data_IF_683363246312
#
_entry.id   IF_683363246312
#
_cell.length_a   1.000
_cell.length_b   1.000
_cell.length_c   1.000
_cell.angle_alpha   90.00
_cell.angle_beta   90.00
_cell.angle_gamma   90.00
#
_symmetry.space_group_name_H-M   'P 1'
#
loop_
_entity.id
_entity.type
_entity.pdbx_description
1 polymer ?
#
# COMPACT_ATOMS: atom_id res chain seq x y z
N UNK A 1 24.02 -3.52 12.52
CA UNK A 1 24.02 -2.31 11.15
C UNK A 1 23.12 -2.84 10.66
N UNK A 2 21.72 -2.61 10.06
CA UNK A 2 21.18 -3.23 8.92
C UNK A 2 21.95 -2.49 7.80
N UNK A 3 22.19 -3.13 6.70
CA UNK A 3 23.28 -2.98 5.48
C UNK A 3 22.35 -2.41 4.24
N UNK A 4 21.19 -2.78 4.46
CA UNK A 4 20.15 -2.58 3.51
C UNK A 4 20.35 -1.01 2.67
N UNK A 5 20.19 -0.52 1.62
CA UNK A 5 20.24 0.82 0.99
C UNK A 5 18.91 1.05 0.79
N UNK A 6 18.53 2.45 0.69
CA UNK A 6 17.61 3.28 0.77
C UNK A 6 16.11 2.34 -0.15
N UNK A 7 16.93 2.17 -1.79
CA UNK A 7 16.62 1.44 -2.46
C UNK A 7 15.46 0.01 -2.33
N UNK A 8 16.41 -0.92 -1.32
CA UNK A 8 15.86 -2.08 -0.84
C UNK A 8 14.79 -1.84 -0.12
N UNK A 9 14.95 -0.97 1.02
CA UNK A 9 14.55 -0.36 2.26
C UNK A 9 12.56 -0.23 1.72
N UNK A 10 12.62 0.77 0.63
CA UNK A 10 11.67 1.35 -0.54
C UNK A 10 10.89 0.10 -1.01
N UNK A 11 11.48 -0.80 -1.26
CA UNK A 11 10.73 -1.92 -2.50
C UNK A 11 10.44 -2.75 -1.14
N UNK A 12 10.86 -3.12 0.25
CA UNK A 12 10.40 -4.08 0.93
C UNK A 12 9.18 -3.26 1.79
N UNK A 13 9.76 -2.01 1.55
CA UNK A 13 8.23 -1.12 2.28
C UNK A 13 6.83 -0.85 2.07
N UNK A 14 7.03 -0.80 0.19
CA UNK A 14 6.23 -0.96 -0.92
C UNK A 14 5.58 -2.30 -0.48
N UNK A 15 6.38 -3.24 -0.84
CA UNK A 15 6.27 -5.08 -0.70
C UNK A 15 5.03 -4.80 0.08
N UNK A 16 5.52 -4.85 1.73
CA UNK A 16 4.70 -4.49 2.90
C UNK A 16 3.67 -3.86 2.51
N UNK A 17 3.29 -2.69 2.44
CA UNK A 17 1.85 -2.26 1.88
C UNK A 17 1.07 -2.72 0.76
N UNK A 18 1.50 -3.35 0.08
CA UNK A 18 0.96 -4.93 -0.74
C UNK A 18 0.04 -5.46 -0.39
N UNK A 19 0.55 -6.16 0.49
CA UNK A 19 0.24 -7.66 1.05
C UNK A 19 -0.15 -7.25 2.16
N UNK A 20 -0.08 -5.90 2.85
CA UNK A 20 -1.43 -5.45 3.75
C UNK A 20 -2.50 -5.27 3.22
N UNK A 21 -2.66 -4.63 2.11
CA UNK A 21 -4.08 -4.24 1.71
C UNK A 21 -4.49 -5.10 1.13
N UNK A 22 -3.96 -6.34 0.27
CA UNK A 22 -4.54 -7.76 0.24
C UNK A 22 -5.17 -8.30 1.37
N UNK A 23 -4.61 -8.02 2.37
CA UNK A 23 -5.21 -8.87 3.81
C UNK A 23 -6.32 -7.86 3.73
N UNK A 24 -6.16 -6.66 4.14
CA UNK A 24 -7.45 -5.69 4.68
C UNK A 24 -8.69 -6.30 3.50
N UNK A 25 -8.38 -6.26 2.62
CA UNK A 25 -9.80 -6.42 1.74
C UNK A 25 -9.76 -7.83 1.84
N UNK A 26 -9.00 -8.76 2.17
CA UNK A 26 -10.05 -10.34 2.84
C UNK A 26 -10.60 -9.84 4.20
N UNK A 27 -10.26 -9.42 4.94
CA UNK A 27 -10.59 -9.19 6.30
C UNK A 27 -12.01 -8.45 6.12
N UNK A 28 -12.05 -7.54 5.34
CA UNK A 28 -13.58 -6.52 4.92
C UNK A 28 -14.57 -7.10 4.68
N UNK A 29 -14.18 -8.03 3.14
CA UNK A 29 -15.31 -8.90 2.75
C UNK A 29 -15.35 -10.70 3.66
N UNK A 30 -14.17 -10.45 4.43
CA UNK A 30 -14.90 -12.04 5.61
C UNK A 30 -16.12 -12.05 5.97
N UNK A 31 -16.59 -13.29 6.05
CA UNK A 31 -17.75 -13.36 6.85
C UNK A 31 -17.45 -13.19 8.54
N UNK A 32 -16.30 -12.93 8.43
CA UNK A 32 -15.97 -13.37 10.18
C UNK A 32 -15.63 -11.68 10.18
N UNK A 33 -16.46 -10.45 9.93
CA UNK A 33 -15.89 -9.35 10.00
C UNK A 33 -15.42 -8.95 11.51
N UNK A 34 -14.33 -8.55 11.64
CA UNK A 34 -13.49 -8.12 13.05
C UNK A 34 -13.07 -6.69 12.92
N UNK A 35 -13.87 -5.45 12.67
CA UNK A 35 -13.98 -4.30 12.86
C UNK A 35 -12.52 -3.60 13.38
N UNK A 36 -11.78 -4.09 14.60
CA UNK A 36 -11.52 -3.64 15.13
C UNK A 36 -9.60 -4.19 14.40
N UNK A 37 -9.59 -5.50 14.06
CA UNK A 37 -8.65 -6.04 13.33
C UNK A 37 -8.81 -5.37 12.32
N UNK A 38 -9.80 -4.93 11.80
CA UNK A 38 -9.44 -4.34 10.15
C UNK A 38 -9.15 -2.67 10.61
N UNK A 39 -9.39 -1.94 11.32
CA UNK A 39 -8.99 -0.76 11.89
C UNK A 39 -7.27 -0.74 12.60
N UNK A 40 -7.07 -1.87 13.22
CA UNK A 40 -5.41 -2.16 13.42
C UNK A 40 -4.70 -2.02 12.01
N UNK A 41 -5.26 -2.90 11.27
CA UNK A 41 -4.49 -3.63 9.72
C UNK A 41 -4.39 -1.92 8.98
N UNK A 42 -5.41 -1.04 8.93
CA UNK A 42 -5.25 -0.11 8.35
C UNK A 42 -4.39 1.24 8.76
N UNK A 43 -4.38 0.86 10.19
CA UNK A 43 -3.70 2.03 10.32
C UNK A 43 -2.39 1.33 10.48
N UNK A 44 -1.89 0.27 10.94
CA UNK A 44 -0.17 -0.48 10.25
C UNK A 44 -0.25 -0.14 8.70
N UNK A 45 -0.90 -0.13 8.31
CA UNK A 45 -0.67 -0.10 6.48
C UNK A 45 -0.21 1.39 6.29
N UNK A 46 -1.06 2.50 6.80
CA UNK A 46 -0.77 3.91 6.71
C UNK A 46 0.57 4.38 6.85
N UNK A 47 1.16 4.20 8.57
CA UNK A 47 1.97 3.97 9.29
C UNK A 47 3.39 3.57 7.85
N UNK A 48 2.98 2.23 8.04
CA UNK A 48 4.19 1.75 6.56
C UNK A 48 4.29 3.41 5.13
N UNK A 49 2.95 3.77 4.90
CA UNK A 49 3.28 4.67 3.78
C UNK A 49 3.82 5.73 4.18
N UNK A 50 3.80 6.32 5.50
CA UNK A 50 4.17 7.69 6.29
C UNK A 50 5.90 7.51 5.98
N UNK A 51 6.25 5.88 6.22
CA UNK A 51 7.63 5.77 6.72
C UNK A 51 8.51 5.80 4.83
N UNK A 52 7.33 5.30 4.03
CA UNK A 52 7.67 5.21 2.45
C UNK A 52 8.01 6.98 2.02
N UNK A 53 7.17 7.80 2.69
CA UNK A 53 7.06 9.48 1.94
C UNK A 53 7.72 9.75 2.22
N UNK A 54 8.65 9.71 4.05
CA UNK A 54 9.57 10.06 4.65
C UNK A 54 11.26 9.65 4.16
N UNK A 55 10.81 8.79 3.33
CA UNK A 55 12.04 8.16 2.85
C UNK A 55 12.28 8.95 0.91
N UNK A 56 10.78 8.83 0.68
CA UNK A 56 11.58 9.36 -0.50
C UNK A 56 11.79 11.16 -0.44
N UNK A 57 11.04 11.92 0.62
CA UNK A 57 11.46 13.19 0.91
C UNK A 57 12.86 13.37 1.44
N UNK A 58 13.49 12.42 2.40
CA UNK A 58 15.05 12.20 2.44
C UNK A 58 16.06 12.32 1.16
N UNK A 59 15.90 11.09 0.25
CA UNK A 59 16.42 10.22 -1.01
C UNK A 59 14.97 10.90 -2.12
N UNK A 60 15.86 12.52 -2.41
CA UNK A 60 15.22 12.65 -3.40
C UNK A 60 15.17 11.77 -5.06
N UNK A 61 15.98 11.58 -5.12
CA UNK A 61 16.58 10.22 -6.09
C UNK A 61 15.57 9.45 -6.55
N UNK A 62 15.35 8.84 -5.21
CA UNK A 62 13.98 7.79 -5.19
C UNK A 62 12.72 8.63 -5.73
N UNK A 63 12.51 9.56 -5.88
CA UNK A 63 11.20 10.46 -6.29
C UNK A 63 11.09 9.96 -7.71
N UNK A 64 10.73 8.54 -8.41
CA UNK A 64 10.41 8.46 -9.76
C UNK A 64 9.32 8.55 -9.99
N UNK A 65 8.44 8.08 -11.29
CA UNK A 65 7.48 8.59 -11.91
C UNK A 65 6.67 6.92 -11.15
N UNK A 66 7.31 5.83 -11.06
CA UNK A 66 6.93 4.85 -11.10
C UNK A 66 6.26 4.61 -9.47
N UNK A 67 7.67 5.91 -8.45
CA UNK A 67 6.90 5.86 -7.15
C UNK A 67 5.73 6.46 -6.89
N UNK A 68 5.71 7.46 -7.52
CA UNK A 68 4.60 8.04 -7.56
C UNK A 68 3.04 7.65 -8.26
N UNK A 69 3.36 6.61 -8.93
CA UNK A 69 1.95 6.14 -9.59
C UNK A 69 2.02 4.78 -8.23
N UNK A 70 2.69 4.33 -7.73
CA UNK A 70 2.43 3.47 -6.80
C UNK A 70 2.15 4.21 -5.35
N UNK A 71 2.77 5.48 -4.64
CA UNK A 71 1.67 6.24 -3.95
C UNK A 71 0.46 6.17 -4.03
N UNK A 72 -0.26 7.10 -5.20
CA UNK A 72 -1.36 7.24 -6.08
C UNK A 72 -1.68 5.85 -6.22
N UNK A 73 -2.13 4.76 -6.21
CA UNK A 73 -2.70 4.36 -6.39
C UNK A 73 -2.81 3.31 -4.76
N UNK A 74 -2.01 3.60 -3.70
CA UNK A 74 -2.04 3.28 -2.76
C UNK A 74 -3.37 4.16 -1.52
N UNK A 75 -2.88 5.39 -2.12
CA UNK A 75 -3.71 6.58 -1.68
C UNK A 75 -5.56 6.28 -2.17
N UNK A 76 -5.72 5.69 -3.26
CA UNK A 76 -6.63 5.63 -4.02
C UNK A 76 -7.64 4.56 -3.00
N UNK A 77 -7.02 3.31 -2.73
CA UNK A 77 -6.99 2.42 -2.33
C UNK A 77 -7.53 2.68 -0.77
N UNK A 78 -6.62 3.10 0.06
CA UNK A 78 -7.07 3.65 1.25
C UNK A 78 -7.79 4.77 1.41
N UNK A 79 -8.55 5.55 0.40
CA UNK A 79 -9.34 6.61 0.13
C UNK A 79 -10.60 4.97 0.31
N UNK A 80 -10.84 4.31 -0.49
CA UNK A 80 -12.14 3.44 -1.20
C UNK A 80 -12.34 3.18 0.16
N UNK A 81 -11.14 2.32 1.13
CA UNK A 81 -11.03 1.23 2.06
C UNK A 81 -11.86 2.49 3.45
N UNK A 82 -11.39 3.68 3.75
CA UNK A 82 -12.02 4.55 4.58
C UNK A 82 -13.36 4.84 4.11
N UNK A 83 -13.49 4.82 2.76
CA UNK A 83 -15.58 5.22 2.45
C UNK A 83 -16.07 3.29 3.43
N UNK A 84 -15.89 2.50 2.96
CA UNK A 84 -16.44 1.13 3.27
C UNK A 84 -16.29 1.13 5.10
N UNK A 85 -15.21 1.53 5.49
CA UNK A 85 -15.13 1.73 7.29
C UNK A 85 -16.15 3.03 7.96
N UNK A 86 -16.13 3.88 7.25
CA UNK A 86 -17.00 4.90 7.86
C UNK A 86 -18.15 5.60 7.40
N UNK A 87 -18.28 4.93 6.03
CA UNK A 87 -19.69 5.92 5.25
C UNK A 87 -20.16 4.88 4.85
N UNK A 88 -20.33 3.63 4.68
CA UNK A 88 -21.54 2.42 4.31
C UNK A 88 -21.38 2.45 2.75
N UNK A 89 -20.48 2.60 2.30
CA UNK A 89 -20.11 2.32 1.02
C UNK A 89 -19.22 1.10 0.66
N UNK A 90 -20.51 0.17 0.51
CA UNK A 90 -19.47 -1.42 0.11
C UNK A 90 -19.39 -1.63 -0.96
N UNK A 91 -18.30 -0.48 -1.68
CA UNK A 91 -17.94 -1.62 -2.76
C UNK A 91 -16.79 -1.69 -2.74
N UNK A 92 -16.78 -3.35 -2.53
CA UNK A 92 -15.85 -4.18 -2.13
C UNK A 92 -15.24 -4.27 -4.30
N UNK A 93 -15.50 -4.31 -4.93
CA UNK A 93 -15.31 -4.33 -6.21
C UNK A 93 -14.61 -3.17 -6.30
N UNK A 94 -14.99 -2.05 -6.29
CA UNK A 94 -13.53 -0.49 -6.68
C UNK A 94 -12.79 -0.88 -5.38
N UNK A 95 -12.57 -1.31 -4.36
CA UNK A 95 -11.63 -1.80 -3.56
C UNK A 95 -10.47 -2.71 -4.27
N UNK A 96 -11.18 -3.52 -4.72
CA UNK A 96 -10.52 -4.81 -5.21
C UNK A 96 -9.55 -4.27 -6.64
N UNK A 97 -9.97 -3.38 -7.56
CA UNK A 97 -9.43 -3.01 -8.39
C UNK A 97 -8.69 -2.09 -8.01
N UNK A 98 -8.75 -1.35 -6.91
CA UNK A 98 -7.55 -0.43 -6.82
C UNK A 98 -6.44 -1.15 -6.10
N UNK A 99 -6.75 -2.81 -5.68
CA UNK A 99 -5.68 -3.43 -4.99
C UNK A 99 -5.15 -3.71 -6.64
N UNK A 100 -5.53 -4.26 -7.88
CA UNK A 100 -5.60 -4.99 -8.51
C UNK A 100 -4.61 -3.60 -9.15
N UNK A 101 -5.18 -2.41 -9.39
CA UNK A 101 -4.02 -1.22 -10.15
C UNK A 101 -2.67 -1.34 -9.15
N UNK A 102 -2.58 -1.36 -7.78
CA UNK A 102 -1.57 -1.01 -6.93
C UNK A 102 -0.51 -2.42 -7.47
N UNK A 103 -0.90 -3.41 -7.83
CA UNK A 103 -0.52 -4.66 -7.92
C UNK A 103 1.07 -3.72 -9.36
N UNK A 104 0.08 -3.98 -10.31
CA UNK A 104 0.86 -3.21 -11.42
C UNK A 104 1.75 -2.28 -11.09
N UNK A 105 1.52 -1.10 -10.34
CA UNK A 105 2.30 -0.33 -10.01
C UNK A 105 3.60 -0.93 -9.58
N UNK A 106 3.35 -1.91 -8.62
CA UNK A 106 4.17 -2.58 -7.80
C UNK A 106 5.16 -3.47 -8.94
N UNK A 107 4.96 -3.86 -9.24
CA UNK A 107 5.51 -4.81 -10.30
C UNK A 107 6.00 -3.91 -11.14
N UNK A 108 6.01 -2.69 -11.89
CA UNK A 108 6.59 -1.83 -12.35
C UNK A 108 7.92 -1.43 -11.76
N UNK A 109 7.40 -0.82 -10.74
CA UNK A 109 8.69 -0.26 -9.57
C UNK A 109 9.48 -1.43 -8.98
N UNK A 110 8.96 -2.64 -8.85
CA UNK A 110 9.76 -3.97 -8.57
C UNK A 110 10.73 -4.04 -9.99
N UNK A 111 10.62 -3.53 -10.90
CA UNK A 111 11.09 -3.88 -12.43
C UNK A 111 12.30 -2.94 -12.39
N UNK A 112 11.73 -1.37 -12.00
CA UNK A 112 12.52 -0.49 -12.24
C UNK A 112 14.21 -0.57 -11.24
N UNK A 113 13.61 -1.06 -10.64
CA UNK A 113 15.34 -1.12 -9.18
C UNK A 113 15.77 -2.73 -9.43
N UNK A 114 15.48 -3.86 -10.28
CA UNK A 114 16.18 -4.23 -10.86
C UNK A 114 16.64 -5.25 -10.04
N UNK A 115 15.94 -5.49 -9.00
CA UNK A 115 15.64 -6.60 -7.78
C UNK A 115 16.15 -7.65 -7.89
N UNK A 116 15.86 -8.62 -8.99
CA UNK A 116 16.31 -10.13 -9.84
C UNK A 116 16.28 -9.88 -11.07
#
# INVERSE_FOLDING_TARGET
>A
MFSKTPVELLVKDASNIYNKCQSLLELVQSRRYDENLVILTTAEVYAIAEKLYLRCDTFTDLQTEEISNYINAFDDFYFQLKQILFHDKDDYALLASHLERMNVCFEKLYQLYDLF
#
